data_IF_952193751077
#
_entry.id   IF_952193751077
#
_cell.length_a   1.000
_cell.length_b   1.000
_cell.length_c   1.000
_cell.angle_alpha   90.00
_cell.angle_beta   90.00
_cell.angle_gamma   90.00
#
_symmetry.space_group_name_H-M   'P 1'
#
loop_
_entity.id
_entity.type
_entity.pdbx_description
1 polymer ?
#
# COMPACT_ATOMS: atom_id res chain seq x y z
N UNK A 1 -4.00 7.44 -8.88
CA UNK A 1 -2.92 7.69 -8.23
C UNK A 1 -2.07 7.84 -9.80
N UNK A 2 -1.16 9.08 -9.71
CA UNK A 2 -0.45 8.98 -10.77
C UNK A 2 0.93 7.64 -11.12
N UNK A 3 0.98 7.30 -12.43
CA UNK A 3 1.61 5.95 -12.98
C UNK A 3 2.32 6.35 -14.14
N UNK A 4 3.34 5.66 -13.92
CA UNK A 4 5.11 5.83 -15.33
C UNK A 4 4.80 4.45 -15.65
N UNK A 5 5.01 4.71 -17.02
CA UNK A 5 5.75 2.99 -17.57
C UNK A 5 7.09 2.89 -16.64
N UNK A 6 7.29 1.94 -16.63
CA UNK A 6 8.53 1.15 -16.04
C UNK A 6 9.43 0.93 -17.55
N UNK A 7 9.85 2.39 -17.70
CA UNK A 7 10.68 2.27 -18.90
C UNK A 7 12.86 1.96 -18.50
N UNK A 8 12.53 1.92 -17.35
CA UNK A 8 14.39 1.73 -17.02
C UNK A 8 14.29 0.53 -15.91
N UNK A 9 13.27 -0.23 -16.11
CA UNK A 9 13.35 -1.93 -15.43
C UNK A 9 13.50 -1.61 -14.06
N UNK A 10 12.86 -0.75 -13.89
CA UNK A 10 12.71 -0.97 -12.12
C UNK A 10 12.02 -2.34 -11.71
N UNK A 11 12.98 -2.99 -10.80
CA UNK A 11 12.77 -4.43 -10.64
C UNK A 11 12.26 -4.73 -9.11
N UNK A 12 12.34 -3.76 -8.16
CA UNK A 12 11.88 -3.65 -6.71
C UNK A 12 11.50 -2.27 -6.58
N UNK A 13 11.04 -2.00 -6.02
CA UNK A 13 9.91 -1.13 -4.73
C UNK A 13 9.72 -1.28 -3.56
N UNK A 14 10.17 -0.78 -2.25
CA UNK A 14 10.08 -1.13 -1.11
C UNK A 14 9.69 0.45 -0.73
N UNK A 15 8.04 0.33 0.29
CA UNK A 15 7.59 1.78 0.44
C UNK A 15 7.18 1.25 1.87
N UNK A 16 7.49 2.31 2.53
CA UNK A 16 6.87 2.03 4.08
C UNK A 16 5.96 3.18 4.27
N UNK A 17 4.76 3.28 5.32
CA UNK A 17 4.07 4.26 5.77
C UNK A 17 3.28 3.98 7.12
N UNK A 18 3.35 4.91 7.70
CA UNK A 18 2.53 4.86 9.15
C UNK A 18 1.24 5.40 8.54
N UNK A 19 0.39 4.32 9.23
CA UNK A 19 -1.23 4.82 9.14
C UNK A 19 -1.82 4.39 10.50
N UNK A 20 -2.62 5.30 11.05
CA UNK A 20 -3.35 4.84 12.07
C UNK A 20 -4.51 4.24 11.26
N UNK A 21 -5.21 3.36 12.34
CA UNK A 21 -6.55 2.57 12.15
C UNK A 21 -7.20 2.63 13.52
N UNK A 22 -8.55 1.75 13.49
CA UNK A 22 -9.06 1.72 14.72
C UNK A 22 -9.33 0.40 14.48
N UNK A 23 -8.68 -0.49 15.99
CA UNK A 23 -9.36 -2.11 15.81
C UNK A 23 -10.51 -2.24 16.38
N UNK A 24 -11.27 -2.91 15.79
CA UNK A 24 -12.28 -2.94 16.28
C UNK A 24 -13.02 -4.31 17.14
N UNK A 25 -12.12 -4.96 17.47
CA UNK A 25 -11.95 -6.09 18.37
C UNK A 25 -11.20 -5.66 19.67
N UNK A 26 -9.95 -4.93 19.68
CA UNK A 26 -9.51 -4.05 20.67
C UNK A 26 -10.10 -2.95 21.40
N UNK A 27 -10.90 -2.29 20.09
CA UNK A 27 -11.94 -1.02 20.41
C UNK A 27 -10.49 0.06 20.89
N UNK A 28 -9.50 0.30 19.86
CA UNK A 28 -8.59 1.33 20.28
C UNK A 28 -7.92 1.28 19.02
N UNK A 29 -7.57 2.91 18.78
CA UNK A 29 -6.64 2.75 17.63
C UNK A 29 -5.15 2.36 17.58
N UNK A 30 -5.25 2.57 16.64
CA UNK A 30 -3.36 1.88 16.71
C UNK A 30 -2.97 2.42 15.25
N UNK A 31 -0.98 2.29 15.83
CA UNK A 31 -0.78 3.17 14.37
C UNK A 31 0.32 2.15 14.43
N UNK A 32 0.57 2.06 12.79
CA UNK A 32 1.60 0.74 12.19
C UNK A 32 2.35 0.92 10.91
N UNK A 33 3.29 0.51 10.55
CA UNK A 33 4.22 0.93 9.29
C UNK A 33 3.73 -0.66 8.85
N UNK A 34 3.32 -0.07 7.69
CA UNK A 34 3.31 -0.85 6.56
C UNK A 34 4.15 -0.96 5.88
N UNK A 35 4.35 -1.91 5.18
CA UNK A 35 5.94 -2.35 4.43
C UNK A 35 5.22 -2.46 3.05
N UNK A 36 5.47 -2.13 2.04
CA UNK A 36 5.19 -2.54 0.91
C UNK A 36 6.23 -2.77 -0.21
N UNK A 37 6.24 -4.63 -0.47
CA UNK A 37 7.38 -4.55 -1.44
C UNK A 37 7.07 -5.02 -2.82
N UNK A 38 7.17 -4.87 -3.50
CA UNK A 38 6.69 -5.05 -4.77
C UNK A 38 7.74 -5.21 -6.34
N UNK A 39 7.49 -6.15 -6.72
CA UNK A 39 7.95 -6.17 -8.50
C UNK A 39 7.16 -5.54 -9.68
N UNK A 40 7.45 -4.72 -9.67
CA UNK A 40 6.58 -3.88 -10.87
C UNK A 40 6.37 -4.65 -12.40
N UNK A 41 5.60 -4.52 -13.22
CA UNK A 41 5.87 -4.92 -14.53
C UNK A 41 6.07 -4.14 -15.72
N UNK A 42 4.69 -3.63 -15.75
CA UNK A 42 4.99 -2.44 -16.95
C UNK A 42 4.44 -0.87 -16.76
N UNK A 43 4.13 -1.34 -15.34
CA UNK A 43 3.62 0.43 -14.25
C UNK A 43 4.52 0.76 -13.19
N UNK A 44 5.03 1.66 -12.86
CA UNK A 44 5.90 1.86 -11.99
C UNK A 44 4.65 2.91 -10.82
N UNK A 45 4.26 3.21 -10.04
CA UNK A 45 3.64 3.88 -9.27
C UNK A 45 3.92 5.45 -8.88
N UNK A 46 3.84 6.76 -9.32
CA UNK A 46 4.42 8.06 -8.26
C UNK A 46 5.03 7.81 -6.95
N UNK A 47 6.18 7.78 -7.04
CA UNK A 47 6.58 7.69 -5.48
C UNK A 47 6.09 9.24 -4.46
N UNK A 48 6.06 10.01 -4.97
CA UNK A 48 4.86 11.27 -3.83
C UNK A 48 3.63 10.86 -3.90
N UNK A 49 2.84 9.88 -4.71
CA UNK A 49 1.28 9.74 -4.76
C UNK A 49 0.98 8.68 -4.32
N UNK A 50 2.03 7.67 -3.94
CA UNK A 50 1.40 6.64 -3.29
C UNK A 50 1.51 6.69 -2.00
N UNK A 51 2.26 7.74 -1.16
CA UNK A 51 1.76 7.83 0.23
C UNK A 51 0.68 8.41 0.44
N UNK A 52 -0.21 8.77 -0.22
CA UNK A 52 -1.29 9.92 -0.58
C UNK A 52 -2.31 8.49 -0.44
N UNK A 53 -1.72 7.57 -1.24
CA UNK A 53 -2.83 5.95 -1.83
C UNK A 53 -3.20 5.50 -0.84
N UNK A 54 -1.88 5.50 -0.33
CA UNK A 54 -1.82 4.33 1.20
C UNK A 54 -2.57 4.83 2.56
N UNK A 55 -2.58 6.20 2.50
CA UNK A 55 -3.65 6.76 3.80
C UNK A 55 -5.27 6.90 3.35
N UNK A 56 -5.26 6.80 2.27
CA UNK A 56 -6.59 7.55 1.78
C UNK A 56 -7.51 5.39 1.79
N UNK A 57 -6.21 4.92 1.97
CA UNK A 57 -7.01 3.36 1.86
C UNK A 57 -7.33 2.96 2.92
N UNK A 58 -6.27 3.55 4.26
CA UNK A 58 -6.22 3.03 5.54
C UNK A 58 -6.15 3.92 6.57
N UNK A 59 -5.93 5.00 6.93
CA UNK A 59 -6.24 6.12 7.48
C UNK A 59 -7.79 6.51 7.96
N UNK A 60 -7.38 6.18 9.55
CA UNK A 60 -8.75 6.37 9.99
C UNK A 60 -9.53 5.08 10.12
N UNK A 61 -9.66 4.03 9.19
CA UNK A 61 -10.35 2.75 8.55
C UNK A 61 -10.45 2.20 10.11
N UNK A 62 -11.90 1.55 10.57
CA UNK A 62 -11.98 0.41 11.39
C UNK A 62 -11.32 -0.63 11.08
N UNK A 63 -10.10 -1.19 10.89
CA UNK A 63 -9.66 -2.90 10.39
C UNK A 63 -8.73 -3.19 11.56
N UNK A 64 -8.69 -4.59 11.64
CA UNK A 64 -7.38 -5.25 12.30
C UNK A 64 -6.73 -5.44 11.53
N UNK A 65 -5.64 -5.71 11.61
CA UNK A 65 -3.87 -5.15 11.04
C UNK A 65 -4.18 -6.46 9.96
N UNK A 66 -4.36 -7.24 10.00
CA UNK A 66 -4.00 -8.94 8.66
C UNK A 66 -5.28 -7.87 7.78
N UNK A 67 -6.74 -7.07 7.84
CA UNK A 67 -7.22 -6.90 7.20
C UNK A 67 -6.95 -5.75 6.72
N UNK A 68 -6.17 -4.62 6.98
CA UNK A 68 -5.56 -3.47 6.66
C UNK A 68 -3.92 -3.98 5.69
N UNK A 69 -3.72 -4.94 5.64
CA UNK A 69 -2.82 -4.97 5.02
C UNK A 69 -3.29 -5.78 3.71
N UNK A 70 -4.25 -6.89 3.67
CA UNK A 70 -4.86 -7.18 2.89
C UNK A 70 -5.76 -6.24 1.73
N UNK A 71 -6.48 -5.41 2.40
CA UNK A 71 -6.95 -4.36 2.21
C UNK A 71 -6.04 -3.53 1.03
N UNK A 72 -4.81 -3.24 1.61
CA UNK A 72 -3.79 -2.11 0.48
C UNK A 72 -3.08 -2.97 -0.06
N UNK A 73 -3.16 -4.58 -0.12
CA UNK A 73 -2.37 -5.15 -1.16
C UNK A 73 -3.50 -5.02 -2.00
N UNK A 74 -4.47 -5.34 -2.12
CA UNK A 74 -5.61 -5.85 -2.84
C UNK A 74 -5.70 -4.45 -3.93
N UNK A 75 -5.93 -3.29 -3.61
CA UNK A 75 -5.70 -1.70 -4.19
C UNK A 75 -4.70 -1.54 -4.87
N UNK A 76 -3.36 -1.88 -4.76
CA UNK A 76 -2.26 -2.04 -5.15
C UNK A 76 -2.13 -2.90 -6.45
N UNK A 77 -2.81 -4.02 -5.96
CA UNK A 77 -2.50 -4.54 -7.54
C UNK A 77 -3.60 -4.09 -8.45
N UNK A 78 -5.27 -3.87 -7.93
CA UNK A 78 -5.59 -3.44 -9.15
C UNK A 78 -5.54 -1.76 -9.33
N UNK A 79 -4.57 -1.03 -8.96
CA UNK A 79 -3.87 -0.03 -9.88
C UNK A 79 -2.52 0.19 -10.66
N UNK A 80 -1.83 -0.66 -10.03
CA UNK A 80 -0.82 -0.99 -10.82
C UNK A 80 0.17 -2.37 -11.24
N UNK A 81 -1.10 -3.44 -11.49
CA UNK A 81 -0.63 -4.79 -11.71
C UNK A 81 0.53 -5.29 -11.93
N UNK A 82 1.32 -5.45 -10.22
CA UNK A 82 2.73 -5.96 -9.77
C UNK A 82 3.07 -7.33 -10.62
N UNK A 83 3.63 -7.65 -11.05
CA UNK A 83 4.11 -8.83 -11.40
C UNK A 83 4.43 -9.93 -9.54
N UNK A 84 4.46 -9.73 -8.71
CA UNK A 84 4.39 -9.79 -7.39
C UNK A 84 4.23 -8.71 -6.57
N UNK A 85 3.32 -9.07 -5.38
CA UNK A 85 3.54 -7.86 -4.19
C UNK A 85 3.75 -8.03 -2.54
N UNK A 86 3.77 -7.84 -1.61
CA UNK A 86 3.88 -8.45 -0.43
C UNK A 86 3.94 -6.68 0.24
N UNK A 87 2.72 -7.48 1.52
CA UNK A 87 2.26 -5.97 2.48
C UNK A 87 2.41 -6.19 3.54
#
# INVERSE_FOLDING_TARGET
MAKFENRYGVRKIVYKQKCRCFCPIGKADYTNEFTVTMEPAEIIPDYCEIDKFIRECLEGESLVIEEAASKLKKKLVEEVHPSWIMV
#
